data_IF_980957263749
#
_entry.id   IF_980957263749
#
_cell.length_a   1.000
_cell.length_b   1.000
_cell.length_c   1.000
_cell.angle_alpha   90.00
_cell.angle_beta   90.00
_cell.angle_gamma   90.00
#
_symmetry.space_group_name_H-M   'P 1'
#
loop_
_entity.id
_entity.type
_entity.pdbx_description
1 polymer ?
#
# COMPACT_ATOMS: atom_id res chain seq x y z
N UNK A 1 -4.88 -64.97 8.24
CA UNK A 1 -6.26 -65.23 9.08
C UNK A 1 -6.45 -64.63 10.18
N UNK A 2 -7.51 -63.22 10.06
CA UNK A 2 -7.82 -62.79 11.42
C UNK A 2 -8.69 -63.16 12.44
N UNK A 3 -9.03 -62.68 13.83
CA UNK A 3 -9.46 -62.03 14.30
C UNK A 3 -9.02 -61.50 15.45
N UNK A 4 -9.20 -60.00 15.66
CA UNK A 4 -9.53 -59.14 16.59
C UNK A 4 -10.59 -59.65 17.11
N UNK A 5 -11.07 -59.36 19.18
CA UNK A 5 -12.13 -59.11 19.65
C UNK A 5 -11.90 -58.50 21.05
N UNK A 6 -12.23 -57.00 21.32
CA UNK A 6 -11.77 -56.47 22.19
C UNK A 6 -12.94 -57.15 23.35
N UNK A 7 -12.82 -56.48 24.24
CA UNK A 7 -13.87 -55.93 25.40
C UNK A 7 -13.49 -55.52 27.12
N UNK A 8 -13.53 -55.00 28.21
CA UNK A 8 -14.32 -53.54 28.04
C UNK A 8 -13.92 -53.14 29.85
N UNK A 9 -13.42 -52.07 29.90
CA UNK A 9 -13.84 -51.10 31.13
C UNK A 9 -13.25 -51.86 32.54
N UNK A 10 -12.76 -51.33 33.16
CA UNK A 10 -13.11 -50.51 34.45
C UNK A 10 -12.12 -49.19 35.52
N UNK A 11 -12.09 -47.64 35.55
CA UNK A 11 -11.47 -47.03 36.22
C UNK A 11 -11.64 -47.71 37.46
N UNK A 12 -10.43 -46.88 38.50
CA UNK A 12 -10.44 -45.95 39.36
C UNK A 12 -8.80 -45.51 40.23
N UNK A 13 -8.91 -44.14 40.03
CA UNK A 13 -7.47 -43.68 41.20
C UNK A 13 -8.00 -43.39 42.60
N UNK A 14 -6.32 -43.44 42.65
CA UNK A 14 -6.73 -43.64 44.54
C UNK A 14 -5.87 -41.92 44.98
N UNK A 15 -7.16 -41.62 45.52
CA UNK A 15 -6.70 -39.97 46.22
C UNK A 15 -5.56 -39.86 46.37
N UNK A 16 -4.87 -38.69 46.61
CA UNK A 16 -4.37 -37.55 47.28
C UNK A 16 -4.66 -36.86 47.37
N UNK A 17 -5.23 -36.25 48.52
CA UNK A 17 -6.10 -35.00 48.35
C UNK A 17 -5.05 -33.94 49.68
N UNK A 18 -4.55 -33.13 49.63
CA UNK A 18 -4.04 -31.58 50.24
C UNK A 18 -4.31 -30.54 49.63
N UNK A 19 -5.67 -30.17 50.47
CA UNK A 19 -6.04 -28.95 50.42
C UNK A 19 -5.25 -27.71 50.63
N UNK A 20 -4.34 -27.28 49.87
CA UNK A 20 -3.69 -25.66 50.44
C UNK A 20 -4.48 -24.75 48.95
N UNK A 21 -5.72 -24.13 49.65
CA UNK A 21 -6.42 -22.83 49.28
C UNK A 21 -5.53 -21.76 49.35
N UNK A 22 -4.34 -21.09 48.46
CA UNK A 22 -4.09 -20.18 48.42
C UNK A 22 -4.57 -19.26 47.23
N UNK A 23 -5.51 -18.54 47.57
CA UNK A 23 -6.16 -17.55 46.91
C UNK A 23 -5.48 -16.55 46.15
N UNK A 24 -4.93 -17.13 45.15
CA UNK A 24 -4.30 -15.86 44.11
C UNK A 24 -5.08 -16.03 42.89
N UNK A 25 -6.02 -16.87 42.48
CA UNK A 25 -6.57 -16.56 40.98
C UNK A 25 -7.07 -15.27 40.03
N UNK A 26 -6.03 -14.67 40.43
CA UNK A 26 -6.54 -13.30 39.64
C UNK A 26 -7.02 -13.95 38.41
N UNK A 27 -8.20 -14.17 38.11
CA UNK A 27 -8.78 -14.46 36.59
C UNK A 27 -8.47 -13.16 36.03
N UNK A 28 -7.59 -12.74 35.24
CA UNK A 28 -7.22 -11.59 34.57
C UNK A 28 -8.07 -11.82 33.20
N UNK A 29 -9.46 -11.14 33.93
CA UNK A 29 -10.20 -11.47 32.26
C UNK A 29 -8.93 -10.57 30.97
N UNK A 30 -8.93 -11.90 30.17
CA UNK A 30 -8.22 -10.96 29.26
C UNK A 30 -9.72 -10.54 28.41
N UNK A 31 -8.93 -9.18 27.96
CA UNK A 31 -9.45 -8.45 27.16
C UNK A 31 -10.23 -8.56 25.81
N UNK A 32 -11.04 -8.86 25.71
CA UNK A 32 -11.30 -9.45 23.86
C UNK A 32 -10.77 -8.07 22.85
N UNK A 33 -10.32 -7.43 23.20
CA UNK A 33 -9.28 -6.59 22.24
C UNK A 33 -8.27 -6.40 22.64
N UNK A 34 -7.86 -7.25 23.38
CA UNK A 34 -6.19 -7.66 23.41
C UNK A 34 -5.76 -8.13 22.36
N UNK A 35 -4.96 -7.55 21.26
CA UNK A 35 -4.70 -8.39 19.93
C UNK A 35 -3.64 -9.47 20.50
N UNK A 36 -4.13 -10.76 20.32
CA UNK A 36 -3.34 -12.14 20.56
C UNK A 36 -1.98 -12.07 20.07
N UNK A 37 -1.06 -12.32 20.61
CA UNK A 37 0.31 -12.56 20.19
C UNK A 37 0.57 -13.51 18.89
N UNK A 38 0.89 -12.77 17.69
CA UNK A 38 0.88 -13.66 16.59
C UNK A 38 2.34 -14.34 16.37
N UNK A 39 2.26 -15.32 16.08
CA UNK A 39 2.99 -16.58 16.09
C UNK A 39 4.59 -16.03 14.92
N UNK A 40 6.11 -16.42 15.07
CA UNK A 40 7.09 -16.13 14.90
C UNK A 40 6.89 -16.67 12.90
N UNK A 41 6.54 -17.47 12.85
CA UNK A 41 6.59 -17.61 11.57
C UNK A 41 4.57 -17.04 10.53
N UNK A 42 3.60 -16.48 11.18
CA UNK A 42 2.81 -15.44 11.06
C UNK A 42 2.97 -14.35 10.68
N UNK A 43 3.88 -13.37 11.34
CA UNK A 43 4.32 -12.19 11.31
C UNK A 43 5.34 -12.17 10.68
N UNK A 44 6.15 -13.07 10.31
CA UNK A 44 7.82 -12.81 9.52
C UNK A 44 6.95 -13.09 7.91
N UNK A 45 5.66 -13.71 7.95
CA UNK A 45 5.09 -13.93 6.22
C UNK A 45 4.17 -12.28 6.09
N UNK A 46 3.68 -12.11 7.24
CA UNK A 46 3.27 -10.22 7.02
C UNK A 46 3.92 -9.37 6.98
N UNK A 47 5.27 -9.33 7.22
CA UNK A 47 6.39 -8.38 7.02
C UNK A 47 6.67 -8.78 6.05
N UNK A 48 6.47 -9.82 4.82
CA UNK A 48 7.25 -10.12 3.77
C UNK A 48 6.51 -10.31 3.19
N UNK A 49 5.04 -10.00 3.03
CA UNK A 49 3.85 -9.44 2.09
C UNK A 49 3.59 -7.94 2.40
N UNK A 50 4.29 -7.52 3.56
CA UNK A 50 3.74 -5.72 3.83
C UNK A 50 5.20 -4.91 2.68
N UNK A 51 6.79 -5.88 2.49
CA UNK A 51 7.52 -5.72 1.74
C UNK A 51 7.50 -5.62 0.10
N UNK A 52 6.77 -6.43 -0.20
CA UNK A 52 6.24 -6.44 -1.34
C UNK A 52 5.64 -6.22 -1.66
N UNK A 53 4.22 -5.57 -1.26
CA UNK A 53 2.92 -4.75 -1.37
C UNK A 53 3.66 -3.31 -1.52
N UNK A 54 4.62 -2.42 -0.49
CA UNK A 54 5.38 -1.12 -0.36
C UNK A 54 6.20 -1.07 -1.98
N UNK A 55 7.04 -2.30 -2.20
CA UNK A 55 7.25 -2.11 -3.64
C UNK A 55 6.63 -2.31 -4.73
N UNK A 56 5.51 -2.97 -4.84
CA UNK A 56 4.36 -2.75 -5.84
C UNK A 56 3.75 -1.36 -5.96
N UNK A 57 3.14 -0.88 -5.08
CA UNK A 57 2.47 0.65 -4.85
C UNK A 57 3.92 1.29 -5.38
N UNK A 58 4.98 1.83 -4.75
CA UNK A 58 6.09 2.26 -5.74
C UNK A 58 6.59 2.21 -7.00
N UNK A 59 6.30 0.97 -7.26
CA UNK A 59 6.07 0.87 -8.66
C UNK A 59 4.48 1.28 -9.48
N UNK A 60 3.80 1.44 -9.14
CA UNK A 60 2.28 2.12 -9.26
C UNK A 60 2.83 3.25 -9.41
N UNK A 61 3.34 3.54 -8.64
CA UNK A 61 2.79 5.27 -8.52
C UNK A 61 3.80 5.65 -9.54
N UNK A 62 5.31 5.31 -9.67
CA UNK A 62 6.00 5.68 -10.92
C UNK A 62 5.72 5.65 -12.18
N UNK A 63 4.38 4.28 -12.52
CA UNK A 63 4.13 4.30 -13.65
C UNK A 63 2.94 4.76 -13.94
N UNK A 64 2.32 5.33 -12.68
CA UNK A 64 0.93 6.40 -12.74
C UNK A 64 1.72 7.60 -12.95
N UNK A 65 2.72 8.71 -12.75
CA UNK A 65 3.32 9.62 -12.85
C UNK A 65 3.93 9.14 -13.76
N UNK A 66 4.64 8.42 -14.87
CA UNK A 66 5.06 8.45 -16.31
C UNK A 66 3.44 8.96 -17.16
N UNK A 67 3.14 8.51 -16.93
CA UNK A 67 1.40 8.11 -17.60
C UNK A 67 0.70 9.07 -17.91
N UNK A 68 0.79 10.02 -16.83
CA UNK A 68 0.53 11.42 -16.60
C UNK A 68 0.72 12.42 -16.98
N UNK A 69 2.57 12.38 -16.80
CA UNK A 69 3.28 13.22 -17.69
C UNK A 69 3.04 13.01 -19.14
N UNK A 70 3.02 12.09 -19.85
CA UNK A 70 2.66 11.55 -21.27
C UNK A 70 1.46 12.13 -21.87
N UNK A 71 0.36 11.56 -20.68
CA UNK A 71 -0.60 12.72 -21.23
C UNK A 71 -1.22 14.26 -21.21
N UNK A 72 -0.09 14.56 -20.23
CA UNK A 72 -0.11 16.11 -20.17
C UNK A 72 0.79 16.08 -21.85
N UNK A 73 1.85 16.11 -21.52
CA UNK A 73 2.34 16.38 -23.23
C UNK A 73 1.59 15.71 -24.60
N UNK A 74 1.01 14.72 -24.60
CA UNK A 74 0.10 14.51 -25.94
C UNK A 74 -0.51 15.42 -25.87
N UNK A 75 -1.87 15.92 -24.73
CA UNK A 75 -2.74 17.03 -24.75
C UNK A 75 -1.97 18.52 -25.05
N UNK A 76 -0.95 18.79 -24.48
CA UNK A 76 -0.09 19.89 -24.76
C UNK A 76 -0.19 20.03 -26.61
N UNK A 77 0.49 18.41 -26.61
CA UNK A 77 0.85 18.95 -28.27
C UNK A 77 -0.43 18.87 -29.29
N UNK A 78 -1.63 18.36 -29.16
CA UNK A 78 -2.54 18.19 -29.63
C UNK A 78 -3.30 19.53 -29.54
N UNK A 79 -3.18 20.20 -28.33
CA UNK A 79 -4.15 21.50 -28.08
C UNK A 79 -3.19 22.88 -29.29
N UNK A 80 -1.83 22.79 -29.27
CA UNK A 80 -0.57 23.14 -30.03
C UNK A 80 -1.37 22.95 -31.41
N UNK A 81 -1.38 22.46 -31.89
CA UNK A 81 -1.74 21.55 -33.17
C UNK A 81 -3.00 22.44 -33.49
N UNK A 82 -3.90 22.11 -32.56
CA UNK A 82 -5.18 22.96 -33.45
C UNK A 82 -5.21 23.81 -33.11
N UNK A 83 -4.32 24.92 -31.85
CA UNK A 83 -4.69 26.05 -32.47
C UNK A 83 -3.36 26.76 -33.68
N UNK A 84 -3.08 25.86 -33.96
CA UNK A 84 -2.09 26.32 -35.28
C UNK A 84 -2.47 25.89 -36.88
N UNK A 85 -3.32 25.35 -36.41
CA UNK A 85 -4.39 24.67 -37.33
C UNK A 85 -4.99 26.27 -38.43
N UNK A 86 -5.01 26.30 -39.88
CA UNK A 86 -5.40 27.26 -40.56
C UNK A 86 -4.69 28.20 -40.24
N UNK A 87 -3.81 28.63 -39.43
CA UNK A 87 -2.66 29.89 -39.17
C UNK A 87 -1.84 29.40 -40.91
N UNK A 88 -1.46 30.60 -41.21
CA UNK A 88 0.08 31.05 -42.65
C UNK A 88 1.08 30.91 -41.39
N UNK A 89 2.26 30.41 -41.77
CA UNK A 89 3.13 30.21 -41.90
C UNK A 89 3.91 31.67 -41.22
N UNK A 90 3.85 32.70 -41.31
CA UNK A 90 4.22 34.11 -40.51
C UNK A 90 3.25 34.44 -39.18
N UNK A 91 2.09 33.59 -39.26
CA UNK A 91 0.95 33.82 -38.08
C UNK A 91 1.85 32.82 -37.38
N UNK A 92 2.39 31.28 -37.30
CA UNK A 92 2.51 30.20 -36.79
C UNK A 92 4.03 30.69 -36.13
N UNK A 93 4.84 31.61 -37.13
CA UNK A 93 6.20 32.32 -36.45
C UNK A 93 6.09 32.78 -35.37
N UNK A 94 4.89 34.28 -35.40
CA UNK A 94 4.63 34.39 -34.75
C UNK A 94 4.32 34.54 -33.35
N UNK A 95 3.22 33.47 -33.27
CA UNK A 95 2.92 33.13 -32.33
C UNK A 95 3.33 32.24 -31.19
N UNK A 96 4.49 31.60 -32.19
CA UNK A 96 5.45 30.90 -31.56
C UNK A 96 6.83 31.95 -30.92
N UNK A 97 6.88 32.56 -31.17
CA UNK A 97 7.48 33.56 -30.82
C UNK A 97 6.85 34.58 -29.37
N UNK A 98 5.42 34.88 -29.71
CA UNK A 98 4.63 35.58 -28.70
C UNK A 98 4.77 34.08 -27.50
N UNK A 99 4.61 32.84 -27.41
CA UNK A 99 4.51 32.14 -26.54
C UNK A 99 5.82 32.11 -25.78
N UNK A 100 6.84 31.80 -26.45
CA UNK A 100 8.05 32.18 -25.92
C UNK A 100 8.44 33.57 -25.03
N UNK A 101 8.04 34.45 -25.21
CA UNK A 101 8.18 36.07 -25.01
C UNK A 101 7.47 36.04 -23.49
N UNK A 102 6.26 35.46 -23.64
CA UNK A 102 5.36 35.11 -22.22
C UNK A 102 5.69 34.35 -21.23
N UNK A 103 6.04 33.05 -21.76
CA UNK A 103 7.25 32.14 -20.69
C UNK A 103 8.05 32.30 -20.34
N UNK A 104 9.04 33.12 -20.58
CA UNK A 104 9.95 34.44 -20.39
C UNK A 104 9.74 35.24 -19.17
N UNK A 105 8.87 35.74 -19.39
CA UNK A 105 8.28 36.51 -18.40
C UNK A 105 7.17 36.07 -17.06
N UNK A 106 6.78 34.99 -17.43
CA UNK A 106 6.56 34.25 -16.10
C UNK A 106 7.70 33.59 -15.35
N UNK A 107 8.58 33.01 -15.88
CA UNK A 107 9.86 32.84 -14.96
C UNK A 107 10.66 33.64 -14.54
N UNK A 108 10.60 35.03 -15.30
CA UNK A 108 11.40 36.11 -14.54
C UNK A 108 10.16 36.50 -13.52
N UNK A 109 9.03 36.68 -13.30
CA UNK A 109 7.80 37.00 -12.54
C UNK A 109 8.40 35.90 -11.00
N UNK A 110 8.25 34.52 -11.59
CA UNK A 110 8.72 33.71 -10.19
C UNK A 110 9.97 33.99 -9.45
N UNK A 111 10.78 34.08 -10.32
CA UNK A 111 12.73 34.34 -9.57
C UNK A 111 12.36 35.50 -8.64
N UNK A 112 11.39 36.41 -9.71
CA UNK A 112 11.39 37.87 -8.78
C UNK A 112 10.79 37.68 -7.16
N UNK A 113 9.87 36.10 -6.95
CA UNK A 113 9.00 35.81 -5.82
C UNK A 113 9.29 35.11 -4.66
N UNK A 114 10.77 34.49 -5.19
CA UNK A 114 11.58 33.64 -4.31
C UNK A 114 12.46 34.44 -3.82
#
# INVERSE_FOLDING_TARGET
MESINAKKTQKRPSSSSNYHTDEHNIQTAHDANQERPVGRKAAKKTLEMETSFIGLVAKLTKETEAKNRFLKEATSKQMMTRNMEGMTPEQRRYYELKQAEILEDLQKEMDARE
#
